data_IF_061623564682
#
_entry.id   IF_061623564682
#
_cell.length_a   1.000
_cell.length_b   1.000
_cell.length_c   1.000
_cell.angle_alpha   90.00
_cell.angle_beta   90.00
_cell.angle_gamma   90.00
#
_symmetry.space_group_name_H-M   'P 1'
#
loop_
_entity.id
_entity.type
_entity.pdbx_description
1 polymer ?
#
# COMPACT_ATOMS: atom_id res chain seq x y z
N UNK A 1 1.16 21.65 4.98
CA UNK A 1 0.27 20.12 5.20
C UNK A 1 -1.09 20.27 5.06
N UNK A 2 -1.41 19.11 3.66
CA UNK A 2 -2.97 18.58 3.52
C UNK A 2 -3.35 17.67 4.08
N UNK A 3 -4.10 18.34 5.42
CA UNK A 3 -4.91 16.73 5.89
C UNK A 3 -6.34 16.32 5.58
N UNK A 4 -6.60 15.75 5.03
CA UNK A 4 -8.24 14.76 5.42
C UNK A 4 -8.18 14.13 6.36
N UNK A 5 -9.69 13.43 6.72
CA UNK A 5 -9.98 12.76 7.46
C UNK A 5 -9.13 11.45 7.63
N UNK A 6 -9.24 10.65 6.94
CA UNK A 6 -7.67 9.91 6.96
C UNK A 6 -6.50 9.57 5.95
N UNK A 7 -5.91 11.22 6.04
CA UNK A 7 -4.93 11.32 5.03
C UNK A 7 -3.80 12.12 6.35
N UNK A 8 -2.80 11.83 6.38
CA UNK A 8 -1.98 13.02 6.33
C UNK A 8 -0.60 13.07 5.63
N UNK A 9 -0.59 14.49 4.77
CA UNK A 9 0.27 14.82 3.80
C UNK A 9 0.84 16.24 4.15
N UNK A 10 2.13 15.74 4.34
CA UNK A 10 3.64 16.70 4.32
C UNK A 10 4.23 16.69 3.48
N UNK A 11 4.39 18.00 2.97
CA UNK A 11 5.15 18.14 1.88
C UNK A 11 6.60 19.04 2.20
N UNK A 12 8.05 18.81 1.77
CA UNK A 12 8.85 18.94 2.44
C UNK A 12 9.35 19.05 1.08
N UNK A 13 9.32 19.64 -0.06
CA UNK A 13 10.32 19.68 -1.00
C UNK A 13 11.32 19.32 -1.44
N UNK A 14 12.04 18.63 -2.03
CA UNK A 14 10.88 17.81 -3.49
C UNK A 14 10.39 16.38 -2.87
N UNK A 15 10.51 16.49 -1.54
CA UNK A 15 9.65 14.98 -0.79
C UNK A 15 8.37 14.86 -0.07
N UNK A 16 7.20 14.44 -0.51
CA UNK A 16 5.77 14.68 0.01
C UNK A 16 6.09 13.37 0.82
N UNK A 17 5.28 13.60 2.04
CA UNK A 17 5.08 11.87 2.77
C UNK A 17 3.69 12.09 2.80
N UNK A 18 2.75 10.64 2.76
CA UNK A 18 1.52 10.68 2.39
C UNK A 18 1.27 9.29 3.94
N UNK A 19 0.23 9.84 4.80
CA UNK A 19 0.70 8.84 6.15
C UNK A 19 -1.10 8.14 5.69
N UNK A 20 -1.16 7.01 5.98
CA UNK A 20 -2.85 6.51 6.00
C UNK A 20 -2.39 6.87 7.65
N UNK A 21 -4.27 7.42 7.94
CA UNK A 21 -4.33 7.83 8.95
C UNK A 21 -5.84 7.26 9.74
N UNK A 22 -5.64 5.98 9.66
CA UNK A 22 -6.91 5.46 10.36
C UNK A 22 -6.20 4.30 11.56
N UNK A 23 -5.41 4.37 12.25
CA UNK A 23 -4.41 3.66 13.07
C UNK A 23 -5.30 2.95 13.99
N UNK A 24 -6.52 3.04 14.27
CA UNK A 24 -7.60 2.18 15.08
C UNK A 24 -7.66 1.02 14.10
N UNK A 25 -8.09 0.90 13.43
CA UNK A 25 -7.87 -0.28 12.70
C UNK A 25 -7.32 -0.57 11.52
N UNK A 26 -5.86 -0.40 11.64
CA UNK A 26 -4.78 -0.33 11.04
C UNK A 26 -4.84 -0.26 9.69
N UNK A 27 -5.28 0.93 9.43
CA UNK A 27 -4.96 2.27 8.30
C UNK A 27 -6.26 0.93 7.30
N UNK A 28 -7.06 0.37 7.36
CA UNK A 28 -8.26 -0.42 6.58
C UNK A 28 -8.61 0.69 5.97
N UNK A 29 -9.25 0.71 4.32
CA UNK A 29 -9.53 0.81 3.44
C UNK A 29 -11.08 0.77 3.21
N UNK A 30 -11.57 2.25 3.87
CA UNK A 30 -13.56 2.32 4.13
C UNK A 30 -13.28 3.22 3.09
N UNK A 31 -14.57 3.91 2.38
CA UNK A 31 -15.03 4.91 0.87
C UNK A 31 -13.64 6.40 1.32
N UNK A 32 -14.09 6.76 2.38
CA UNK A 32 -13.34 7.81 2.72
C UNK A 32 -11.77 7.80 2.09
N UNK A 33 -10.92 6.85 2.93
CA UNK A 33 -10.17 6.90 2.20
C UNK A 33 -9.30 6.72 0.89
N UNK A 34 -10.40 5.71 0.30
CA UNK A 34 -10.71 5.54 -1.30
C UNK A 34 -10.15 6.80 -1.53
N UNK A 35 -11.56 7.95 -1.49
CA UNK A 35 -11.25 8.69 -2.01
C UNK A 35 -10.36 9.94 -2.00
N UNK A 36 -9.72 10.28 -0.14
CA UNK A 36 -8.57 10.91 -0.27
C UNK A 36 -7.39 10.48 -0.90
N UNK A 37 -7.38 9.36 -1.38
CA UNK A 37 -6.19 8.85 -2.14
C UNK A 37 -6.30 9.47 -3.52
N UNK A 38 -7.19 9.04 -3.78
CA UNK A 38 -7.39 9.18 -5.59
C UNK A 38 -7.41 10.96 -5.41
N UNK A 39 -7.96 11.51 -4.59
CA UNK A 39 -7.43 13.29 -5.01
C UNK A 39 -5.80 13.40 -4.10
N UNK A 40 -5.33 12.34 -3.19
CA UNK A 40 -3.91 12.73 -2.70
C UNK A 40 -3.05 12.92 -3.92
N UNK A 41 -2.98 11.49 -4.54
CA UNK A 41 -2.38 11.07 -5.66
C UNK A 41 -2.21 12.09 -6.99
N UNK A 42 -3.40 12.69 -7.31
CA UNK A 42 -3.91 13.35 -8.60
C UNK A 42 -3.13 14.64 -8.03
N UNK A 43 -3.24 15.28 -7.11
CA UNK A 43 -3.07 17.09 -6.75
C UNK A 43 -0.96 16.55 -6.08
N UNK A 44 -1.04 15.37 -6.09
CA UNK A 44 0.92 15.14 -5.98
C UNK A 44 1.11 15.05 -7.89
N UNK A 45 0.73 14.32 -8.07
CA UNK A 45 1.00 14.22 -9.47
C UNK A 45 0.96 15.48 -10.56
N UNK A 46 0.32 16.23 -9.97
CA UNK A 46 0.17 17.72 -10.48
C UNK A 46 1.42 18.60 -9.93
N UNK A 47 1.71 18.63 -8.79
CA UNK A 47 2.61 19.52 -8.09
C UNK A 47 3.84 19.22 -8.68
N UNK A 48 4.64 20.21 -9.37
CA UNK A 48 5.77 20.27 -9.75
C UNK A 48 6.84 20.56 -8.45
N UNK A 49 6.22 20.88 -7.53
CA UNK A 49 7.64 21.19 -6.60
C UNK A 49 8.12 19.38 -5.82
N UNK A 50 7.12 18.94 -6.13
CA UNK A 50 7.43 17.09 -5.85
C UNK A 50 7.74 16.13 -6.42
N UNK A 51 8.88 15.70 -6.35
CA UNK A 51 9.50 14.72 -7.17
C UNK A 51 9.33 13.18 -6.62
N UNK A 52 9.27 12.92 -5.30
CA UNK A 52 9.18 11.99 -4.90
C UNK A 52 8.25 11.92 -3.59
N UNK A 53 7.23 10.50 -3.44
CA UNK A 53 6.39 10.53 -2.77
C UNK A 53 6.76 9.28 -1.34
N UNK A 54 6.71 9.37 -0.61
CA UNK A 54 6.77 8.35 0.50
C UNK A 54 5.51 7.95 0.66
N UNK A 55 5.11 7.11 0.93
CA UNK A 55 3.65 5.98 1.53
C UNK A 55 4.01 5.30 2.45
N UNK A 56 3.41 5.80 4.02
CA UNK A 56 3.37 4.87 4.69
C UNK A 56 1.75 5.10 5.94
N UNK A 57 2.08 4.17 6.67
CA UNK A 57 0.81 4.04 7.77
C UNK A 57 1.03 4.72 9.39
N UNK A 58 0.27 5.23 9.99
CA UNK A 58 0.22 5.64 11.42
C UNK A 58 0.08 4.18 11.98
N UNK A 59 0.71 4.51 13.19
CA UNK A 59 0.85 3.55 14.43
C UNK A 59 1.12 2.34 14.10
N UNK A 60 0.53 0.99 13.92
CA UNK A 60 1.33 -0.15 14.36
C UNK A 60 0.95 -0.91 13.15
N UNK A 61 0.67 -0.62 11.85
CA UNK A 61 0.59 -1.37 10.49
C UNK A 61 0.18 -0.26 9.16
N UNK A 62 0.93 -1.30 8.12
CA UNK A 62 1.12 -0.28 6.93
C UNK A 62 -0.90 0.10 6.41
N UNK A 63 -1.39 -1.15 6.26
CA UNK A 63 -3.03 -1.86 5.98
C UNK A 63 -3.62 -2.64 6.09
N UNK A 64 -4.34 -3.00 6.84
CA UNK A 64 -4.89 -4.52 6.88
C UNK A 64 -5.38 -4.70 5.82
N UNK A 65 -5.98 -3.85 4.62
CA UNK A 65 -6.88 -3.99 3.34
C UNK A 65 -7.90 -3.60 3.41
N UNK A 66 -8.75 -3.92 3.18
CA UNK A 66 -10.52 -3.43 3.12
C UNK A 66 -10.82 -3.60 4.06
N UNK A 67 -11.88 -2.26 4.50
CA UNK A 67 -12.59 -2.10 5.84
C UNK A 67 -13.71 -3.51 5.52
N UNK A 68 -14.09 -4.56 6.50
CA UNK A 68 -14.81 -5.45 6.38
C UNK A 68 -16.17 -5.05 6.47
N UNK A 69 -16.07 -4.09 7.66
CA UNK A 69 -17.01 -3.69 8.84
C UNK A 69 -18.08 -2.95 8.23
N UNK A 70 -17.50 -1.14 7.44
CA UNK A 70 -17.94 -0.65 6.49
C UNK A 70 -18.67 -1.32 5.39
N UNK A 71 -17.96 -2.23 4.61
CA UNK A 71 -18.57 -3.13 3.33
C UNK A 71 -19.76 -3.58 3.76
N UNK A 72 -19.48 -4.29 5.12
CA UNK A 72 -21.28 -4.57 5.72
C UNK A 72 -22.10 -4.06 5.57
N UNK A 73 -21.96 -3.13 6.29
CA UNK A 73 -22.85 -1.77 6.30
C UNK A 73 -23.52 -1.00 5.26
N UNK A 74 -22.53 -0.85 4.34
CA UNK A 74 -22.84 -0.44 2.58
C UNK A 74 -22.78 -1.29 1.30
N UNK A 75 -23.39 -2.72 2.10
CA UNK A 75 -23.37 -3.71 1.61
C UNK A 75 -24.50 -3.44 0.21
N UNK A 76 -24.12 -2.78 -1.18
CA UNK A 76 -25.77 -3.15 -1.97
C UNK A 76 -25.47 -3.65 -2.75
N UNK A 77 -26.26 -5.21 -2.69
CA UNK A 77 -26.29 -6.24 -3.55
C UNK A 77 -26.31 -5.90 -4.92
N UNK A 78 -26.46 -4.34 -5.38
CA UNK A 78 -26.94 -4.09 -6.97
C UNK A 78 -25.55 -3.78 -7.34
N UNK A 79 -23.94 -3.48 -6.59
CA UNK A 79 -22.83 -2.92 -6.28
C UNK A 79 -21.96 -3.93 -6.91
N UNK A 80 -21.86 -4.96 -7.87
CA UNK A 80 -20.98 -5.65 -7.89
C UNK A 80 -19.24 -5.61 -7.59
N UNK A 81 -18.65 -6.20 -6.55
CA UNK A 81 -17.01 -6.30 -6.57
C UNK A 81 -16.15 -5.53 -7.52
N UNK A 82 -16.37 -6.12 -9.06
CA UNK A 82 -15.92 -5.61 -10.08
C UNK A 82 -15.75 -3.75 -9.98
N UNK A 83 -17.07 -3.08 -9.63
CA UNK A 83 -17.39 -1.54 -9.65
C UNK A 83 -16.59 -0.66 -8.70
N UNK A 84 -16.49 -1.28 -7.47
CA UNK A 84 -15.53 -1.23 -6.01
C UNK A 84 -14.59 -1.26 -6.95
N UNK A 85 -13.68 -2.21 -7.17
CA UNK A 85 -12.15 -2.20 -7.87
C UNK A 85 -11.87 -1.15 -8.98
N UNK A 86 -12.87 -0.88 -9.75
CA UNK A 86 -13.27 -0.34 -10.99
C UNK A 86 -12.54 1.03 -10.60
N UNK A 87 -13.68 1.58 -10.23
CA UNK A 87 -14.16 3.04 -9.27
C UNK A 87 -13.32 3.78 -8.26
N UNK A 88 -12.90 2.59 -7.18
CA UNK A 88 -11.74 2.91 -6.06
C UNK A 88 -10.58 2.27 -6.21
N UNK A 89 -10.26 1.33 -6.00
CA UNK A 89 -8.91 1.47 -6.00
C UNK A 89 -7.82 1.29 -7.21
N UNK A 90 -8.32 1.16 -8.65
CA UNK A 90 -7.69 1.49 -9.81
C UNK A 90 -7.64 2.78 -10.17
N UNK A 91 -8.31 3.42 -9.95
CA UNK A 91 -7.76 4.90 -9.75
C UNK A 91 -6.00 5.47 -9.34
N UNK A 92 -6.39 5.66 -7.89
CA UNK A 92 -5.19 5.24 -7.26
C UNK A 92 -3.91 4.50 -8.13
N UNK A 93 -4.08 3.36 -8.29
CA UNK A 93 -2.81 2.42 -8.27
C UNK A 93 -2.12 3.14 -9.89
N UNK A 94 -3.89 3.23 -10.89
CA UNK A 94 -2.76 3.80 -12.25
C UNK A 94 -2.59 4.93 -12.32
N UNK A 95 -2.57 5.85 -11.14
CA UNK A 95 -2.01 7.43 -10.87
C UNK A 95 -0.54 7.05 -10.37
N UNK A 96 -0.26 6.24 -9.48
CA UNK A 96 1.00 5.91 -9.31
C UNK A 96 1.64 5.25 -10.02
N UNK A 97 1.61 4.31 -11.12
CA UNK A 97 1.96 3.35 -11.71
C UNK A 97 2.76 4.46 -13.44
N UNK A 98 1.56 5.37 -13.25
CA UNK A 98 1.38 6.44 -14.53
C UNK A 98 2.50 7.92 -14.17
N UNK A 99 2.38 8.22 -12.60
CA UNK A 99 2.85 9.31 -12.68
C UNK A 99 4.44 9.49 -12.92
N UNK A 100 4.82 10.41 -13.46
CA UNK A 100 6.36 10.93 -13.92
C UNK A 100 7.36 11.06 -12.30
N UNK A 101 6.78 10.20 -11.21
CA UNK A 101 7.57 10.30 -9.78
C UNK A 101 7.62 9.19 -9.02
N UNK A 102 8.61 8.87 -8.89
CA UNK A 102 9.48 7.81 -7.58
C UNK A 102 8.51 7.77 -6.55
N UNK A 103 7.34 6.50 -6.12
CA UNK A 103 6.58 6.42 -5.39
C UNK A 103 7.08 4.89 -4.41
N UNK A 104 7.32 5.97 -3.08
CA UNK A 104 8.20 4.55 -2.09
C UNK A 104 7.15 4.17 -0.68
N UNK A 105 7.23 3.16 -0.75
CA UNK A 105 6.37 2.28 -0.07
C UNK A 105 7.60 2.05 1.53
N UNK A 106 6.91 2.49 2.37
CA UNK A 106 7.55 3.03 4.01
C UNK A 106 7.06 2.05 4.63
N UNK A 107 7.00 0.74 4.54
CA UNK A 107 6.27 -0.20 5.70
C UNK A 107 6.60 -0.31 6.59
N UNK A 108 5.53 -0.14 7.49
CA UNK A 108 5.83 0.10 9.22
C UNK A 108 4.99 -0.78 9.99
N UNK A 109 4.69 -1.94 9.44
CA UNK A 109 3.98 -3.25 9.84
C UNK A 109 3.20 -4.14 8.82
N UNK A 110 2.26 -4.94 9.37
CA UNK A 110 1.36 -5.57 8.72
C UNK A 110 1.54 -4.68 7.11
N UNK A 111 0.88 -5.06 6.41
CA UNK A 111 0.65 -4.98 4.84
C UNK A 111 -0.38 -6.07 4.10
N UNK A 112 -1.86 -6.34 4.22
CA UNK A 112 -2.76 -7.50 4.03
C UNK A 112 -3.55 -6.88 2.78
N UNK A 113 -3.90 -7.73 2.01
CA UNK A 113 -5.28 -8.06 1.32
C UNK A 113 -4.90 -6.30 0.15
N UNK A 114 -5.48 -5.62 -0.15
CA UNK A 114 -5.88 -4.62 -0.78
C UNK A 114 -4.55 -3.19 -0.05
N UNK A 115 -4.39 -3.23 1.10
CA UNK A 115 -3.07 -2.84 1.19
C UNK A 115 -1.78 -3.45 0.89
N UNK A 116 -1.59 -4.85 0.54
CA UNK A 116 0.03 -5.23 0.21
C UNK A 116 -0.28 -4.99 -2.03
N UNK A 117 -1.24 -4.80 -1.84
CA UNK A 117 -1.46 -4.33 -3.93
C UNK A 117 -0.96 -3.39 -3.94
N UNK A 118 -1.17 -2.26 -2.89
CA UNK A 118 -1.15 -0.86 -2.63
C UNK A 118 0.44 -0.81 -2.60
N UNK A 119 1.36 -1.53 -1.14
CA UNK A 119 2.70 -1.51 -0.89
C UNK A 119 3.29 -2.00 -2.75
N UNK A 120 2.74 -3.10 -2.81
CA UNK A 120 3.43 -3.29 -4.29
C UNK A 120 3.41 -2.94 -5.56
N UNK A 121 2.48 -2.23 -5.52
CA UNK A 121 2.53 -1.04 -7.02
C UNK A 121 3.23 -0.06 -6.75
N UNK A 122 3.92 0.46 -5.69
CA UNK A 122 4.94 1.16 -5.60
C UNK A 122 6.06 1.02 -6.08
N UNK A 123 7.25 1.82 -6.67
CA UNK A 123 8.37 1.48 -7.00
C UNK A 123 9.37 1.01 -6.14
N UNK A 124 9.58 1.20 -4.91
CA UNK A 124 10.59 0.98 -3.78
C UNK A 124 9.69 0.92 -2.97
N UNK A 125 10.56 -0.21 -2.09
CA UNK A 125 9.25 -0.90 -0.57
C UNK A 125 10.75 -0.63 0.46
N UNK A 126 10.64 -0.25 1.25
CA UNK A 126 11.44 0.36 2.75
C UNK A 126 10.86 -0.72 3.63
N UNK A 127 11.17 -2.06 4.20
CA UNK A 127 10.08 -2.41 4.90
C UNK A 127 11.05 -2.52 6.49
N UNK A 128 10.32 -2.52 7.63
CA UNK A 128 10.88 -2.56 9.15
C UNK A 128 10.52 -4.19 9.40
N UNK A 129 11.41 -4.68 9.85
CA UNK A 129 11.92 -6.05 10.26
C UNK A 129 10.79 -6.65 10.83
N UNK A 130 9.78 -5.61 11.58
CA UNK A 130 8.73 -6.45 12.52
C UNK A 130 7.16 -6.56 11.25
N UNK A 131 7.37 -5.80 9.92
CA UNK A 131 6.51 -6.01 8.82
C UNK A 131 6.56 -7.25 8.20
N UNK A 132 5.21 -7.34 7.09
CA UNK A 132 5.14 -8.36 6.00
C UNK A 132 4.07 -7.87 5.51
N UNK A 133 3.99 -8.75 4.21
CA UNK A 133 3.34 -8.96 3.21
C UNK A 133 2.09 -9.84 3.65
N UNK A 134 0.88 -9.49 3.00
CA UNK A 134 0.01 -10.86 3.16
C UNK A 134 -1.00 -10.82 2.56
N UNK A 135 -1.20 -12.04 1.63
CA UNK A 135 -2.22 -12.06 0.52
C UNK A 135 -3.43 -12.85 1.60
N UNK A 136 -4.41 -12.13 2.15
CA UNK A 136 -5.42 -12.62 3.22
C UNK A 136 -6.64 -13.22 2.78
N UNK A 137 -6.92 -13.08 1.17
CA UNK A 137 -8.23 -13.10 0.34
C UNK A 137 -8.75 -14.54 0.40
N UNK A 138 -7.74 -15.77 0.43
CA UNK A 138 -8.22 -17.11 0.82
C UNK A 138 -9.12 -17.22 2.53
N UNK A 139 -8.79 -16.91 3.32
CA UNK A 139 -9.32 -16.84 4.58
C UNK A 139 -10.90 -16.17 4.86
N UNK A 140 -11.27 -15.18 3.50
CA UNK A 140 -12.66 -14.97 3.52
C UNK A 140 -13.09 -15.27 2.08
N UNK A 141 -12.29 -16.49 1.25
CA UNK A 141 -12.86 -17.10 0.08
C UNK A 141 -13.23 -16.43 -0.81
N UNK A 142 -12.23 -15.12 -1.22
CA UNK A 142 -11.82 -14.07 -2.00
C UNK A 142 -10.87 -14.65 -3.08
N UNK A 143 -10.11 -14.03 -4.33
CA UNK A 143 -9.19 -14.51 -5.18
C UNK A 143 -8.45 -13.23 -4.89
N UNK A 144 -7.18 -13.46 -4.74
CA UNK A 144 -6.51 -11.83 -5.00
C UNK A 144 -6.74 -10.64 -5.80
N UNK A 145 -7.65 -9.97 -5.32
CA UNK A 145 -7.41 -8.45 -5.94
C UNK A 145 -6.62 -7.57 -6.59
N UNK A 146 -6.43 -6.24 -6.68
CA UNK A 146 -5.88 -5.17 -6.87
C UNK A 146 -4.55 -5.25 -7.94
N UNK A 147 -4.57 -6.33 -8.69
CA UNK A 147 -3.19 -6.75 -9.59
C UNK A 147 -2.53 -7.62 -8.14
N UNK A 148 -2.69 -7.39 -7.24
CA UNK A 148 -1.22 -8.90 -6.24
C UNK A 148 -1.23 -10.10 -6.61
N UNK A 149 -2.11 -10.36 -7.41
CA UNK A 149 -1.57 -11.77 -8.10
C UNK A 149 -0.86 -11.49 -8.99
N UNK A 150 -0.46 -10.58 -10.06
CA UNK A 150 0.59 -10.52 -10.80
C UNK A 150 1.62 -9.91 -10.55
N UNK A 151 1.52 -9.42 -9.48
CA UNK A 151 2.57 -8.33 -8.35
C UNK A 151 3.72 -9.53 -8.27
N UNK A 152 2.87 -10.46 -7.08
CA UNK A 152 3.42 -11.12 -6.92
C UNK A 152 4.02 -12.65 -7.32
N UNK A 153 3.64 -13.12 -8.34
CA UNK A 153 4.12 -13.66 -9.88
C UNK A 153 5.49 -13.32 -10.42
N UNK A 154 5.58 -11.73 -10.41
CA UNK A 154 6.84 -11.08 -11.01
C UNK A 154 7.75 -11.06 -10.02
N UNK A 155 7.61 -11.23 -8.71
CA UNK A 155 8.41 -11.55 -7.79
C UNK A 155 8.91 -12.60 -7.44
N UNK A 156 8.05 -13.76 -7.38
CA UNK A 156 8.13 -15.07 -6.93
C UNK A 156 8.25 -16.03 -7.67
N UNK A 157 7.79 -15.72 -8.87
CA UNK A 157 7.24 -16.17 -9.65
C UNK A 157 6.21 -17.22 -9.36
N UNK A 158 5.12 -18.02 -10.54
CA UNK A 158 4.22 -18.77 -10.00
C UNK A 158 3.75 -19.64 -9.34
N UNK A 159 4.55 -20.83 -9.01
CA UNK A 159 4.25 -21.40 -7.95
C UNK A 159 4.23 -21.16 -6.39
N UNK A 160 5.28 -20.39 -6.30
CA UNK A 160 5.55 -19.58 -5.01
C UNK A 160 4.59 -18.71 -4.82
N UNK A 161 4.20 -17.92 -5.86
CA UNK A 161 2.88 -16.52 -5.81
C UNK A 161 1.47 -17.50 -5.83
N UNK A 162 1.04 -18.35 -6.10
CA UNK A 162 0.47 -19.22 -5.77
C UNK A 162 -0.19 -20.04 -4.20
N UNK A 163 1.54 -20.44 -4.17
CA UNK A 163 1.65 -21.03 -2.39
C UNK A 163 1.04 -20.12 -1.62
N UNK A 164 1.63 -18.84 -1.68
CA UNK A 164 1.46 -17.75 -0.91
C UNK A 164 -0.26 -16.95 -1.07
N UNK A 165 -0.90 -16.91 -2.04
CA UNK A 165 -2.03 -16.63 -2.36
C UNK A 165 -3.12 -17.72 -2.07
N UNK A 166 -3.15 -19.13 -1.73
CA UNK A 166 -4.11 -19.92 -1.08
C UNK A 166 -3.79 -20.40 0.12
N UNK A 167 -2.59 -20.24 1.14
CA UNK A 167 -1.92 -20.56 2.46
C UNK A 167 -2.06 -19.30 3.04
N UNK A 168 -2.50 -18.17 2.54
CA UNK A 168 -2.40 -17.05 3.28
C UNK A 168 -1.23 -16.74 4.61
N UNK A 169 -0.11 -17.34 3.82
CA UNK A 169 1.00 -16.80 4.69
C UNK A 169 1.46 -15.93 4.51
N UNK A 170 1.93 -15.01 6.10
CA UNK A 170 2.78 -14.21 5.59
C UNK A 170 4.02 -14.62 5.25
N UNK A 171 4.15 -13.42 4.14
CA UNK A 171 5.67 -13.02 3.62
C UNK A 171 6.52 -11.88 4.47
N UNK A 172 7.41 -12.72 5.45
CA UNK A 172 7.69 -11.75 6.71
C UNK A 172 9.17 -10.49 5.48
N UNK A 173 9.94 -9.76 6.16
CA UNK A 173 10.66 -8.67 5.76
C UNK A 173 11.60 -9.30 5.23
N UNK A 174 12.44 -10.28 5.78
CA UNK A 174 13.61 -11.31 5.35
C UNK A 174 13.17 -11.80 3.71
N UNK A 175 12.22 -12.41 4.37
CA UNK A 175 11.80 -12.96 2.99
C UNK A 175 11.72 -12.17 1.97
N UNK A 176 10.72 -10.89 2.13
CA UNK A 176 10.47 -10.25 1.14
C UNK A 176 12.12 -9.38 0.73
N UNK A 177 12.95 -9.71 1.13
CA UNK A 177 14.50 -9.07 0.99
C UNK A 177 14.64 -10.29 -0.11
N UNK A 178 14.89 -11.52 0.12
CA UNK A 178 15.48 -12.26 -0.28
C UNK A 178 14.76 -12.52 -1.72
N UNK A 179 13.31 -12.22 -1.62
CA UNK A 179 12.64 -12.61 -3.43
C UNK A 179 12.93 -10.99 -4.26
N UNK A 180 13.31 -9.87 -3.36
CA UNK A 180 13.33 -8.88 -4.09
C UNK A 180 11.97 -8.13 -3.88
N UNK A 181 11.07 -8.41 -3.23
CA UNK A 181 10.14 -7.90 -2.99
C UNK A 181 10.04 -6.15 -2.01
N UNK A 182 11.14 -6.11 -1.33
CA UNK A 182 11.85 -5.49 -0.60
C UNK A 182 12.99 -5.07 -1.06
N UNK A 183 13.62 -3.79 -0.93
CA UNK A 183 14.73 -3.18 -1.46
C UNK A 183 15.41 -2.64 -0.61
N UNK A 184 15.04 -2.54 1.04
CA UNK A 184 15.68 -2.44 2.30
C UNK A 184 15.20 -3.19 3.29
N UNK A 185 15.86 -3.47 4.36
CA UNK A 185 15.08 -3.56 6.01
C UNK A 185 15.83 -3.14 6.59
N UNK A 186 14.81 -2.46 7.60
CA UNK A 186 15.65 -1.54 8.68
C UNK A 186 14.88 -2.00 10.28
N UNK A 187 15.84 -1.26 10.89
CA UNK A 187 15.01 -1.91 12.83
C UNK A 187 13.57 -0.52 12.35
N UNK A 188 12.69 -1.14 13.28
CA UNK A 188 11.36 -0.38 13.20
C UNK A 188 11.21 1.04 13.42
N UNK A 189 12.18 1.59 14.53
CA UNK A 189 12.66 2.85 14.71
C UNK A 189 13.39 4.09 13.91
N UNK A 190 13.72 3.27 12.55
CA UNK A 190 14.92 3.87 11.61
C UNK A 190 13.84 4.08 9.99
N UNK A 191 12.93 3.20 10.21
CA UNK A 191 12.17 3.14 9.10
C UNK A 191 12.43 4.84 8.28
N UNK A 192 11.67 5.85 8.77
CA UNK A 192 11.44 7.11 7.91
C UNK A 192 13.02 7.51 7.39
N UNK A 193 13.98 7.72 8.37
CA UNK A 193 14.95 8.16 8.18
C UNK A 193 15.65 7.42 7.23
N UNK A 194 15.36 6.02 6.67
CA UNK A 194 16.35 5.16 6.24
C UNK A 194 15.72 5.12 4.75
N UNK A 195 14.46 5.49 4.78
CA UNK A 195 13.55 5.75 3.75
C UNK A 195 14.07 7.40 3.29
N UNK A 196 14.34 8.24 3.93
CA UNK A 196 14.61 9.15 2.98
C UNK A 196 16.23 9.21 2.61
N UNK A 197 16.71 8.42 3.76
CA UNK A 197 18.79 8.00 2.89
C UNK A 197 18.60 7.62 1.97
N UNK A 198 17.85 6.96 1.34
CA UNK A 198 17.36 6.02 -0.07
C UNK A 198 17.32 7.19 -0.95
N UNK A 199 16.95 8.38 -0.73
CA UNK A 199 16.44 9.60 -2.02
C UNK A 199 17.53 10.10 -1.83
N UNK A 200 18.59 10.26 -1.48
CA UNK A 200 19.76 10.86 -1.89
C UNK A 200 20.47 10.68 -3.45
N UNK A 201 20.21 9.92 -4.08
CA UNK A 201 20.75 9.57 -5.57
C UNK A 201 19.68 9.63 -6.57
N UNK A 202 18.34 10.00 -5.51
CA UNK A 202 17.36 10.26 -6.75
C UNK A 202 16.79 11.92 -6.91
#
# INVERSE_FOLDING_TARGET
IMNTETLQINIESPIATVTLNRPNVLNAFNEQLVLDLQKAFKDLTEDESVRVIILTGSGKGFSAGADLTEREASWDPDCPSKDALLRGYMPIFNEIVGMPKIVIAAINGPAAGIGAALAMVCDLRVMTKSSYILSVFSNIALVPDGGLNWLLTRFLGYAKALEFAIEAKKIDSQMCLDFGIANKVVEDDQLLEETFLSLIHI
#
